data_IF_303205899936
#
_entry.id   IF_303205899936
#
_cell.length_a   1.000
_cell.length_b   1.000
_cell.length_c   1.000
_cell.angle_alpha   90.00
_cell.angle_beta   90.00
_cell.angle_gamma   90.00
#
_symmetry.space_group_name_H-M   'P 1'
#
loop_
_entity.id
_entity.type
_entity.pdbx_description
1 polymer ?
#
# COMPACT_ATOMS: atom_id res chain seq x y z
N UNK A 1 19.21 -3.80 5.83
CA UNK A 1 19.15 -4.84 6.59
C UNK A 1 18.66 -6.04 6.12
N UNK A 2 19.07 -7.01 6.27
CA UNK A 2 18.88 -8.49 5.66
C UNK A 2 17.53 -9.03 6.28
N UNK A 3 16.21 -9.65 5.63
CA UNK A 3 15.51 -9.81 6.07
C UNK A 3 15.68 -11.77 5.99
N UNK A 4 15.32 -12.60 7.01
CA UNK A 4 15.53 -14.00 6.77
C UNK A 4 14.38 -14.12 6.68
N UNK A 5 13.71 -14.56 5.89
CA UNK A 5 12.52 -15.42 5.24
C UNK A 5 11.48 -16.52 6.57
N UNK A 6 12.70 -17.26 6.99
CA UNK A 6 12.29 -18.63 7.22
C UNK A 6 12.28 -18.30 9.14
N UNK A 7 12.59 -16.92 9.36
CA UNK A 7 12.06 -16.47 11.11
C UNK A 7 11.17 -14.93 10.84
N UNK A 8 11.12 -14.61 9.81
CA UNK A 8 10.30 -13.40 9.67
C UNK A 8 8.60 -13.34 9.74
N UNK A 9 8.30 -12.55 10.87
CA UNK A 9 6.45 -12.02 11.46
C UNK A 9 6.66 -11.04 11.63
N UNK A 10 5.28 -10.48 11.20
CA UNK A 10 5.07 -8.91 11.33
C UNK A 10 5.40 -8.82 12.90
N UNK A 11 5.74 -7.15 12.56
CA UNK A 11 6.16 -6.66 14.00
C UNK A 11 7.80 -6.18 14.20
N UNK A 12 8.75 -6.59 13.21
CA UNK A 12 9.84 -6.36 13.34
C UNK A 12 10.22 -4.84 13.24
N UNK A 13 10.00 -4.62 11.54
CA UNK A 13 9.84 -3.25 10.76
C UNK A 13 8.39 -3.19 9.79
N UNK A 14 8.64 -1.90 9.86
CA UNK A 14 7.47 -1.42 8.64
C UNK A 14 7.96 -1.38 7.18
N UNK A 15 7.23 -2.42 6.79
CA UNK A 15 7.80 -3.12 4.85
C UNK A 15 6.85 -2.37 4.23
N UNK A 16 7.23 -1.55 3.14
CA UNK A 16 6.15 -1.46 1.76
C UNK A 16 6.76 -2.62 0.90
N UNK A 17 5.99 -3.23 0.45
CA UNK A 17 5.66 -4.07 -0.61
C UNK A 17 5.02 -4.20 -1.89
N UNK A 18 5.59 -4.76 -2.80
CA UNK A 18 4.60 -4.58 -4.03
C UNK A 18 3.97 -5.92 -4.77
N UNK A 19 2.58 -5.42 -5.28
CA UNK A 19 2.06 -6.37 -5.87
C UNK A 19 1.37 -6.78 -7.79
N UNK A 20 1.35 -7.51 -8.28
CA UNK A 20 0.46 -7.60 -9.50
C UNK A 20 -0.79 -8.46 -9.31
N UNK A 21 -1.88 -8.04 -9.71
CA UNK A 21 -2.96 -8.79 -9.95
C UNK A 21 -3.10 -9.27 -10.97
N UNK A 22 -4.46 -10.58 -11.14
CA UNK A 22 -4.05 -10.90 -12.71
C UNK A 22 -4.39 -10.18 -13.75
N UNK A 23 -4.63 -9.37 -13.67
CA UNK A 23 -4.75 -8.37 -15.04
C UNK A 23 -3.30 -7.48 -15.39
N UNK A 24 -2.54 -7.93 -14.25
CA UNK A 24 -1.08 -7.23 -14.32
C UNK A 24 -1.05 -5.82 -13.36
N UNK A 25 -1.99 -5.47 -13.00
CA UNK A 25 -2.31 -4.23 -12.38
C UNK A 25 -1.50 -4.54 -11.15
N UNK A 26 -0.74 -3.00 -10.85
CA UNK A 26 0.04 -3.03 -9.59
C UNK A 26 -0.44 -2.28 -8.54
N UNK A 27 0.16 -2.79 -6.91
CA UNK A 27 -0.41 -2.42 -5.93
C UNK A 27 1.18 -2.17 -4.85
N UNK A 28 0.63 -1.00 -4.42
CA UNK A 28 1.72 -1.14 -3.07
C UNK A 28 1.27 -1.37 -1.83
N UNK A 29 1.56 -2.22 -0.65
CA UNK A 29 0.98 -2.22 0.56
C UNK A 29 2.19 -2.06 1.41
N UNK A 30 1.47 -1.46 2.31
CA UNK A 30 2.19 -0.91 3.30
C UNK A 30 1.87 -1.75 4.64
N UNK A 31 2.55 -2.37 5.36
CA UNK A 31 2.43 -3.50 6.08
C UNK A 31 1.96 -3.26 7.43
N UNK A 32 2.50 -1.92 7.91
CA UNK A 32 2.55 -1.56 9.11
C UNK A 32 2.28 -2.45 10.77
N UNK A 33 4.13 -3.24 10.63
CA UNK A 33 4.51 -4.08 10.93
C UNK A 33 3.13 -5.12 11.66
N UNK A 34 2.13 -5.03 10.78
CA UNK A 34 1.25 -6.39 11.34
C UNK A 34 0.63 -7.32 10.13
N UNK A 35 0.73 -6.96 9.15
CA UNK A 35 0.15 -7.21 7.66
C UNK A 35 1.75 -8.11 7.54
N UNK A 36 1.06 -9.29 7.11
CA UNK A 36 2.42 -10.67 6.16
C UNK A 36 2.78 -10.28 5.03
N UNK A 37 3.87 -10.61 4.80
CA UNK A 37 4.64 -9.89 3.55
C UNK A 37 4.71 -11.47 2.67
N UNK A 38 4.62 -11.39 1.53
CA UNK A 38 4.91 -12.72 0.75
C UNK A 38 6.29 -13.57 0.99
N UNK A 39 6.47 -14.62 1.26
CA UNK A 39 7.55 -15.46 0.88
C UNK A 39 7.96 -15.29 -0.45
N UNK A 40 7.39 -15.47 -0.99
CA UNK A 40 7.48 -15.53 -2.43
C UNK A 40 8.61 -14.51 -2.90
N UNK A 41 8.63 -13.31 -2.86
CA UNK A 41 9.30 -11.96 -2.80
C UNK A 41 10.72 -12.06 -1.60
N UNK A 42 10.29 -12.95 -0.97
CA UNK A 42 10.92 -12.64 0.51
C UNK A 42 12.63 -13.46 0.25
N UNK A 43 12.28 -14.22 -0.96
CA UNK A 43 13.42 -15.32 -1.10
C UNK A 43 14.74 -14.71 -1.69
N UNK A 44 14.35 -13.38 -2.49
CA UNK A 44 15.63 -12.76 -3.07
C UNK A 44 16.94 -11.80 -2.30
N UNK A 45 17.63 -12.56 -2.43
CA UNK A 45 18.92 -12.67 -1.08
C UNK A 45 19.23 -11.22 -0.73
N UNK A 46 18.62 -10.17 -2.46
CA UNK A 46 18.94 -8.48 -2.54
C UNK A 46 17.73 -8.42 -2.18
N UNK A 47 16.65 -8.55 -1.73
CA UNK A 47 14.68 -8.30 -1.40
C UNK A 47 15.05 -7.03 -1.14
N UNK A 48 15.79 -6.87 0.10
CA UNK A 48 15.54 -5.04 1.09
C UNK A 48 16.10 -4.27 0.08
N UNK A 49 17.69 -4.16 -0.63
CA UNK A 49 17.67 -3.35 -1.45
C UNK A 49 17.15 -3.00 -3.04
N UNK A 50 16.55 -4.07 -3.25
CA UNK A 50 15.85 -4.37 -4.23
C UNK A 50 14.69 -3.44 -4.35
N UNK A 51 13.58 -4.19 -2.83
CA UNK A 51 12.67 -3.16 -2.52
C UNK A 51 12.88 -1.77 -2.64
N UNK A 52 13.93 -1.42 -1.97
CA UNK A 52 14.35 -0.27 -1.78
C UNK A 52 14.73 0.76 -2.58
N UNK A 53 15.05 0.37 -4.22
CA UNK A 53 15.34 0.70 -5.11
C UNK A 53 13.81 0.70 -6.17
N UNK A 54 12.96 0.25 -5.73
CA UNK A 54 11.60 0.12 -6.76
C UNK A 54 11.52 1.15 -5.87
N UNK A 55 11.22 0.54 -4.15
CA UNK A 55 10.29 2.30 -3.47
C UNK A 55 10.84 3.91 -4.48
N UNK A 56 11.75 3.80 -4.25
CA UNK A 56 12.76 5.20 -4.75
C UNK A 56 12.52 5.77 -6.13
N UNK A 57 12.52 4.48 -7.21
CA UNK A 57 12.09 4.44 -8.22
C UNK A 57 10.56 4.95 -8.39
N UNK A 58 9.76 4.63 -7.54
CA UNK A 58 8.19 4.49 -7.89
C UNK A 58 8.10 6.19 -7.02
N UNK A 59 8.54 6.61 -6.26
CA UNK A 59 8.51 8.26 -5.28
C UNK A 59 8.96 8.71 -6.00
N UNK A 60 10.06 8.57 -7.37
CA UNK A 60 10.91 9.54 -8.03
C UNK A 60 12.13 10.36 -6.71
N UNK A 61 12.43 10.08 -5.72
CA UNK A 61 13.37 10.41 -4.90
C UNK A 61 14.69 10.29 -4.88
N UNK A 62 15.06 9.97 -6.03
CA UNK A 62 16.67 9.65 -7.17
C UNK A 62 16.40 10.60 -9.05
N UNK A 63 17.10 11.20 -8.94
CA UNK A 63 16.97 12.35 -10.15
C UNK A 63 17.41 11.19 -11.32
N UNK A 64 17.72 9.66 -11.71
CA UNK A 64 18.22 9.02 -12.57
C UNK A 64 16.78 8.57 -13.12
N UNK A 65 15.99 8.38 -12.35
CA UNK A 65 14.29 7.21 -12.82
C UNK A 65 12.86 8.88 -12.74
N UNK A 66 12.75 8.78 -14.24
CA UNK A 66 11.55 9.18 -14.13
C UNK A 66 10.34 8.01 -14.72
N UNK A 67 9.63 7.95 -13.60
CA UNK A 67 8.55 7.07 -13.91
C UNK A 67 7.31 7.48 -14.39
N UNK A 68 6.68 7.65 -15.53
CA UNK A 68 5.69 8.02 -16.42
C UNK A 68 4.56 8.61 -15.65
N UNK A 69 4.37 9.66 -15.79
CA UNK A 69 3.03 10.43 -14.87
C UNK A 69 2.06 9.87 -15.60
N UNK A 70 1.21 9.32 -15.16
CA UNK A 70 -0.72 8.94 -15.31
C UNK A 70 -1.16 10.50 -15.08
N UNK A 71 -2.76 10.93 -15.72
CA UNK A 71 -3.47 11.71 -15.52
C UNK A 71 -4.80 11.14 -15.00
N UNK A 72 -4.62 9.92 -14.27
CA UNK A 72 -5.54 9.53 -13.46
C UNK A 72 -6.30 10.86 -12.22
N UNK A 73 -7.09 9.67 -11.51
CA UNK A 73 -8.05 10.44 -10.65
C UNK A 73 -7.63 9.45 -8.95
N UNK A 74 -7.41 9.85 -7.70
CA UNK A 74 -7.51 9.21 -7.06
C UNK A 74 -8.78 8.53 -6.10
N UNK A 75 -9.21 7.49 -5.87
CA UNK A 75 -10.65 7.36 -5.50
C UNK A 75 -10.25 6.70 -4.14
N UNK A 76 -10.76 7.14 -3.04
CA UNK A 76 -10.75 7.13 -1.54
C UNK A 76 -11.78 5.86 -1.55
N UNK A 77 -11.59 4.68 -1.12
CA UNK A 77 -12.20 3.37 -1.03
C UNK A 77 -12.70 2.97 0.50
N UNK A 78 -11.65 2.67 1.31
CA UNK A 78 -11.27 2.50 3.09
C UNK A 78 -10.44 3.43 3.66
N UNK A 79 -10.14 3.80 4.84
CA UNK A 79 -9.32 4.70 5.53
C UNK A 79 -9.28 3.97 7.15
N UNK A 80 -8.17 3.29 7.17
CA UNK A 80 -8.05 3.21 9.00
C UNK A 80 -8.32 4.47 9.89
N UNK A 81 -9.64 3.90 10.92
CA UNK A 81 -9.41 4.26 11.69
C UNK A 81 -7.79 5.09 12.97
N UNK A 82 -7.79 4.08 12.80
CA UNK A 82 -6.40 4.35 14.02
C UNK A 82 -5.75 5.61 13.47
N UNK A 83 -4.57 5.47 12.39
CA UNK A 83 -4.08 6.19 11.56
C UNK A 83 -4.52 7.18 11.39
N UNK A 84 -5.67 7.60 11.37
CA UNK A 84 -6.51 9.21 11.14
C UNK A 84 -7.27 9.75 11.89
N UNK A 85 -7.23 8.62 13.49
CA UNK A 85 -7.08 9.11 15.09
C UNK A 85 -6.10 9.92 14.76
N UNK A 86 -5.05 9.31 15.37
CA UNK A 86 -3.67 9.85 15.67
C UNK A 86 -3.08 11.09 14.93
N UNK A 87 -3.24 10.89 13.68
CA UNK A 87 -3.00 12.53 12.98
C UNK A 87 -3.92 13.74 13.44
N UNK A 88 -4.90 13.36 13.69
CA UNK A 88 -5.91 14.37 14.13
C UNK A 88 -5.46 14.87 15.54
N UNK A 89 -4.51 14.31 16.45
CA UNK A 89 -3.86 14.93 17.83
C UNK A 89 -3.13 15.40 18.05
N UNK A 90 -2.09 15.52 16.66
CA UNK A 90 -0.83 16.49 16.34
C UNK A 90 -0.97 18.05 15.78
N UNK A 91 -2.15 18.37 16.23
CA UNK A 91 -1.99 19.91 15.53
C UNK A 91 -3.35 20.82 16.20
N UNK A 92 -3.74 21.28 17.04
CA UNK A 92 -4.32 22.09 17.21
C UNK A 92 -6.12 22.11 17.93
N UNK A 93 -6.26 22.42 19.09
CA UNK A 93 -7.63 22.42 19.06
C UNK A 93 -8.34 21.18 20.57
N UNK A 94 -8.40 21.57 21.28
CA UNK A 94 -9.26 20.74 22.79
C UNK A 94 -10.29 19.69 22.14
N UNK A 95 -10.43 19.64 20.22
CA UNK A 95 -11.33 18.36 20.55
C UNK A 95 -10.75 17.35 20.70
N UNK A 96 -12.18 16.65 21.56
CA UNK A 96 -12.50 15.52 21.89
C UNK A 96 -12.19 14.38 20.78
N UNK A 97 -11.42 13.16 21.19
CA UNK A 97 -10.72 12.35 20.68
C UNK A 97 -11.92 11.49 19.70
N UNK A 98 -11.67 12.14 18.02
CA UNK A 98 -12.77 11.43 16.89
C UNK A 98 -11.51 11.11 15.80
N UNK A 99 -12.40 10.58 14.91
CA UNK A 99 -11.63 9.95 14.19
C UNK A 99 -11.73 11.04 13.20
N UNK A 100 -10.50 11.26 12.03
CA UNK A 100 -10.97 12.38 11.06
C UNK A 100 -12.14 11.97 10.28
N UNK A 101 -13.22 12.79 10.16
CA UNK A 101 -14.39 12.37 9.06
C UNK A 101 -13.88 12.50 7.99
N UNK A 102 -15.01 11.48 6.81
CA UNK A 102 -14.63 11.48 5.84
C UNK A 102 -14.23 12.75 4.46
N UNK A 103 -14.48 13.93 5.20
CA UNK A 103 -14.67 14.91 4.41
C UNK A 103 -12.94 15.67 4.54
N UNK A 104 -12.60 15.34 5.73
CA UNK A 104 -11.19 15.80 6.26
C UNK A 104 -10.40 14.67 5.27
N UNK A 105 -10.38 13.30 5.09
CA UNK A 105 -9.77 12.31 4.33
C UNK A 105 -9.77 12.99 3.32
N UNK A 106 -10.91 12.76 2.70
CA UNK A 106 -11.07 13.77 1.19
C UNK A 106 -10.04 14.77 0.90
N UNK A 107 -10.71 15.86 1.63
CA UNK A 107 -10.02 16.85 1.60
C UNK A 107 -8.10 17.21 1.47
N UNK A 108 -7.70 15.74 2.56
CA UNK A 108 -6.52 15.77 2.28
C UNK A 108 -5.60 15.46 0.87
N UNK A 109 -6.47 14.46 0.11
CA UNK A 109 -6.50 13.46 -0.87
C UNK A 109 -6.56 14.85 -2.04
N UNK A 110 -7.59 15.77 -1.73
CA UNK A 110 -7.67 16.29 -2.73
C UNK A 110 -6.46 17.69 -2.90
N UNK A 111 -5.82 17.99 -1.64
CA UNK A 111 -5.32 18.58 -1.37
C UNK A 111 -3.14 18.70 -2.00
N UNK A 112 -2.83 17.12 -2.13
CA UNK A 112 -2.06 16.27 -2.60
C UNK A 112 -2.25 15.75 -3.68
N UNK A 113 -3.32 16.15 -4.36
CA UNK A 113 -3.88 16.02 -6.11
C UNK A 113 -3.61 16.68 -6.30
N UNK A 114 -3.55 18.09 -6.57
CA UNK A 114 -3.15 19.38 -7.24
C UNK A 114 -2.12 19.22 -8.07
N UNK A 115 -2.45 19.64 -8.98
CA UNK A 115 -1.31 19.89 -10.25
C UNK A 115 0.09 20.41 -9.91
N UNK A 116 0.05 21.38 -8.92
CA UNK A 116 0.85 22.48 -8.63
C UNK A 116 1.96 21.50 -7.54
N UNK A 117 1.24 20.66 -6.80
CA UNK A 117 2.03 19.82 -6.02
C UNK A 117 3.13 18.42 -6.11
N UNK A 118 4.38 19.21 -6.62
CA UNK A 118 5.69 18.54 -6.89
C UNK A 118 5.51 16.94 -6.32
N UNK A 119 6.05 16.83 -5.68
CA UNK A 119 6.28 15.95 -4.96
C UNK A 119 5.41 14.31 -5.09
N UNK A 120 5.61 13.41 -5.17
CA UNK A 120 4.81 11.78 -4.98
C UNK A 120 4.66 11.75 -3.72
N UNK A 121 3.28 11.33 -3.01
CA UNK A 121 3.07 10.60 -1.97
C UNK A 121 1.85 10.07 -1.73
N UNK A 122 1.79 8.96 -0.97
CA UNK A 122 0.60 7.91 -0.48
C UNK A 122 -0.90 8.77 -1.41
N UNK A 123 -0.98 9.40 -0.98
CA UNK A 123 -2.23 10.39 -1.33
C UNK A 123 -2.55 10.38 -3.09
N UNK A 124 -1.39 10.89 -3.73
CA UNK A 124 -1.75 11.37 -5.12
C UNK A 124 -0.74 10.24 -5.79
N UNK A 125 0.15 9.16 -5.13
CA UNK A 125 0.55 7.96 -5.99
C UNK A 125 -0.48 7.17 -6.76
N UNK A 126 -2.15 6.28 -6.65
CA UNK A 126 -2.45 6.41 -7.41
C UNK A 126 -3.77 7.27 -8.37
N UNK A 127 -3.37 8.51 -8.24
CA UNK A 127 -3.93 9.07 -9.83
C UNK A 127 -2.27 9.57 -10.86
N UNK A 128 -1.14 9.83 -10.18
CA UNK A 128 -0.11 9.75 -11.09
C UNK A 128 0.74 9.12 -11.17
N UNK A 129 0.82 7.80 -10.18
CA UNK A 129 1.49 6.39 -10.86
C UNK A 129 0.61 5.39 -10.91
N UNK A 130 -0.36 5.68 -11.37
CA UNK A 130 -1.79 4.37 -10.86
C UNK A 130 -1.39 3.18 -10.34
N UNK A 131 -0.94 3.20 -9.19
CA UNK A 131 -1.02 2.07 -8.33
C UNK A 131 -2.38 1.98 -7.35
N UNK A 132 -3.09 1.16 -7.18
CA UNK A 132 -3.66 0.81 -5.86
C UNK A 132 -2.80 0.99 -4.47
N UNK A 133 -3.53 1.62 -3.37
CA UNK A 133 -2.56 1.29 -2.28
C UNK A 133 -3.56 0.68 -0.94
N UNK A 134 -2.81 -0.51 -0.71
CA UNK A 134 -3.11 -1.48 0.32
C UNK A 134 -2.27 -1.05 1.60
N UNK A 135 -3.27 -1.08 2.88
CA UNK A 135 -2.87 -0.94 4.07
C UNK A 135 -3.52 -1.80 5.07
N UNK A 136 -2.52 -2.55 5.59
CA UNK A 136 -2.84 -3.42 6.77
C UNK A 136 -3.47 -3.43 8.09
N UNK A 137 -4.21 -3.54 8.34
CA UNK A 137 -5.11 -3.24 9.81
C UNK A 137 -3.99 -3.50 10.90
N UNK A 138 -3.56 -1.93 11.28
CA UNK A 138 -3.03 -1.70 12.35
C UNK A 138 -3.25 -1.62 13.74
N UNK A 139 -2.42 -1.45 15.10
CA UNK A 139 -2.97 -1.91 16.13
C UNK A 139 -1.97 -3.11 16.99
N UNK A 140 -2.29 -3.36 18.40
CA UNK A 140 -1.81 -4.50 19.45
C UNK A 140 -3.17 -5.11 19.93
N UNK A 141 -4.33 -4.54 19.66
CA UNK A 141 -5.87 -5.42 20.05
C UNK A 141 -6.58 -5.03 18.47
N UNK A 142 -7.69 -6.30 19.31
CA UNK A 142 -8.44 -6.39 17.97
C UNK A 142 -9.49 -5.22 18.52
N UNK A 143 -9.94 -4.68 17.27
CA UNK A 143 -10.51 -3.54 16.96
C UNK A 143 -9.95 -2.35 17.64
N UNK A 144 -8.87 -2.07 17.89
CA UNK A 144 -8.42 -0.83 17.82
C UNK A 144 -7.94 0.26 16.35
N UNK A 145 -7.94 -0.90 15.57
CA UNK A 145 -7.89 0.22 14.07
C UNK A 145 -9.02 -0.74 13.37
N UNK A 146 -9.52 -0.19 12.42
CA UNK A 146 -10.43 -1.13 11.00
C UNK A 146 -10.71 -0.04 9.83
N UNK A 147 -11.23 -0.47 8.68
CA UNK A 147 -11.29 0.08 7.56
C UNK A 147 -12.76 0.65 7.98
N UNK A 148 -12.89 2.14 8.07
CA UNK A 148 -13.67 3.06 8.36
C UNK A 148 -14.40 2.65 6.81
N UNK A 149 -16.10 2.57 6.67
CA UNK A 149 -16.94 2.27 5.53
C UNK A 149 -16.92 0.35 5.02
N UNK A 150 -15.98 0.17 5.52
CA UNK A 150 -16.28 -1.26 5.01
C UNK A 150 -17.06 -2.10 6.52
N UNK A 151 -18.10 -3.13 6.33
CA UNK A 151 -18.53 -3.74 7.49
C UNK A 151 -18.66 -5.45 7.59
N UNK A 152 -17.70 -5.89 6.79
CA UNK A 152 -17.25 -6.83 7.10
C UNK A 152 -16.34 -7.69 8.20
N UNK A 153 -16.06 -8.55 8.58
CA UNK A 153 -15.00 -8.92 9.96
C UNK A 153 -14.03 -8.54 8.81
N UNK A 154 -12.97 -8.50 9.89
CA UNK A 154 -11.08 -7.98 9.72
C UNK A 154 -10.44 -8.02 10.94
N UNK A 155 -9.32 -8.40 10.79
CA UNK A 155 -8.44 -8.93 12.23
C UNK A 155 -7.28 -7.99 11.46
N UNK A 156 -6.51 -7.87 13.05
CA UNK A 156 -4.90 -7.03 12.50
C UNK A 156 -3.98 -7.89 11.26
N UNK A 157 -3.45 -6.92 10.68
CA UNK A 157 -2.74 -7.29 9.70
C UNK A 157 -3.51 -7.92 8.48
N UNK A 158 -5.14 -8.24 8.43
CA UNK A 158 -5.29 -7.81 7.38
C UNK A 158 -5.21 -7.30 6.31
N UNK A 159 -5.13 -6.93 5.29
CA UNK A 159 -4.77 -5.85 4.28
C UNK A 159 -6.27 -4.79 3.64
N UNK A 160 -6.36 -3.86 3.60
CA UNK A 160 -7.78 -2.89 3.02
C UNK A 160 -7.16 -2.30 1.79
N UNK A 161 -8.22 -2.44 0.99
CA UNK A 161 -7.96 -1.18 -0.24
C UNK A 161 -7.97 0.32 0.26
N UNK A 162 -7.02 0.89 0.62
CA UNK A 162 -7.40 2.40 0.94
C UNK A 162 -7.38 2.97 -0.37
N UNK A 163 -6.38 3.09 -1.18
CA UNK A 163 -6.94 4.30 -2.55
C UNK A 163 -6.52 3.31 -3.98
N UNK A 164 -7.07 3.65 -4.95
CA UNK A 164 -7.41 3.78 -6.17
C UNK A 164 -7.59 4.47 -7.41
N UNK A 165 -6.62 3.90 -8.17
CA UNK A 165 -6.38 4.54 -9.13
C UNK A 165 -7.74 4.51 -10.20
N UNK A 166 -7.72 5.70 -11.52
CA UNK A 166 -8.99 5.26 -12.39
C UNK A 166 -7.65 4.61 -14.03
N UNK A 167 -6.41 5.04 -13.72
CA UNK A 167 -5.59 4.52 -14.93
C UNK A 167 -4.60 3.79 -14.26
N UNK A 168 -4.77 2.66 -14.53
CA UNK A 168 -3.72 2.06 -14.11
C UNK A 168 -2.25 1.86 -14.68
N UNK A 169 -1.32 1.41 -13.64
CA UNK A 169 -0.05 0.71 -13.92
C UNK A 169 -0.30 -0.57 -14.15
N UNK A 170 0.89 -1.17 -15.46
CA UNK A 170 0.90 -2.63 -15.15
C UNK A 170 2.26 -2.67 -15.18
N UNK A 171 2.36 -4.54 -14.77
CA UNK A 171 3.79 -4.77 -14.48
C UNK A 171 4.90 -4.27 -15.92
N UNK A 172 4.24 -3.80 -17.03
CA UNK A 172 5.52 -3.42 -18.41
C UNK A 172 5.79 -1.89 -17.79
N UNK A 173 4.84 -1.10 -16.88
CA UNK A 173 5.42 0.20 -16.46
C UNK A 173 6.52 0.07 -15.68
N UNK A 174 6.83 -1.17 -15.03
CA UNK A 174 8.55 -0.72 -14.49
C UNK A 174 9.42 -1.90 -14.81
N UNK A 175 10.86 -1.34 -14.64
CA UNK A 175 11.73 -2.34 -15.59
C UNK A 175 12.03 -3.63 -14.60
N UNK A 176 12.55 -4.27 -15.64
CA UNK A 176 12.31 -5.68 -15.75
C UNK A 176 13.42 -6.57 -14.08
N UNK A 177 14.00 -5.91 -14.21
CA UNK A 177 15.14 -5.88 -13.04
C UNK A 177 14.42 -6.03 -11.80
N UNK A 178 13.09 -5.46 -11.49
CA UNK A 178 12.68 -5.57 -10.08
C UNK A 178 11.32 -6.62 -10.38
N UNK A 179 11.20 -7.06 -11.39
CA UNK A 179 10.13 -8.14 -11.18
C UNK A 179 10.31 -9.25 -10.12
N UNK A 180 11.24 -9.50 -10.03
CA UNK A 180 11.57 -10.57 -8.51
C UNK A 180 11.63 -10.23 -7.15
N UNK A 181 11.01 -8.71 -7.22
CA UNK A 181 10.10 -8.56 -5.72
C UNK A 181 8.66 -7.96 -5.24
N UNK A 182 8.71 -8.48 -6.76
CA UNK A 182 6.87 -7.66 -7.07
C UNK A 182 6.41 -9.25 -7.08
N UNK A 183 5.81 -9.36 -6.37
CA UNK A 183 4.22 -10.79 -6.13
C UNK A 183 3.62 -10.53 -6.99
N UNK A 184 3.31 -11.98 -7.56
CA UNK A 184 1.98 -11.79 -8.63
C UNK A 184 1.18 -12.77 -7.86
N UNK A 185 -0.35 -12.44 -8.31
CA UNK A 185 -1.36 -12.86 -8.25
C UNK A 185 -2.15 -13.34 -9.10
N UNK A 186 -2.64 -14.60 -9.82
CA UNK A 186 -3.13 -15.26 -10.39
C UNK A 186 -4.99 -14.81 -10.52
N UNK A 187 -4.82 -14.61 -9.24
CA UNK A 187 -6.63 -14.76 -8.67
C UNK A 187 -7.21 -13.67 -8.44
N UNK A 188 -6.65 -12.62 -7.83
CA UNK A 188 -7.04 -11.44 -7.27
C UNK A 188 -7.35 -10.50 -8.66
N UNK A 189 -7.90 -9.74 -8.43
CA UNK A 189 -8.84 -8.51 -9.03
C UNK A 189 -8.42 -7.24 -8.52
N UNK A 190 -8.10 -6.18 -8.42
CA UNK A 190 -7.68 -5.25 -7.48
C UNK A 190 -9.06 -4.59 -7.90
N UNK A 191 -9.38 -4.71 -8.60
CA UNK A 191 -10.90 -3.52 -8.85
C UNK A 191 -11.90 -4.14 -7.76
N UNK A 192 -11.86 -5.48 -7.92
CA UNK A 192 -12.88 -5.84 -7.11
C UNK A 192 -12.77 -6.92 -6.02
N UNK A 193 -11.22 -6.40 -4.87
CA UNK A 193 -11.14 -7.00 -3.84
C UNK A 193 -11.35 -5.72 -2.89
N UNK A 194 -11.96 -5.92 -1.29
CA UNK A 194 -11.92 -4.61 -0.54
C UNK A 194 -11.22 -5.26 0.33
N UNK A 195 -11.08 -6.41 1.14
CA UNK A 195 -10.01 -6.88 2.04
C UNK A 195 -8.96 -8.54 1.87
N UNK A 196 -7.76 -8.21 1.84
CA UNK A 196 -7.00 -9.64 2.12
C UNK A 196 -6.70 -9.90 3.04
N UNK A 197 -7.29 -11.26 3.85
CA UNK A 197 -6.96 -12.08 4.55
C UNK A 197 -5.32 -12.27 4.85
N UNK A 198 -4.81 -11.62 6.26
CA UNK A 198 -3.54 -11.66 6.05
C UNK A 198 -3.02 -13.30 6.18
N UNK A 199 -3.68 -14.18 6.54
CA UNK A 199 -3.05 -15.53 6.83
C UNK A 199 -3.18 -16.26 5.19
N UNK A 200 -3.89 -15.24 4.31
CA UNK A 200 -3.90 -16.19 2.75
C UNK A 200 -2.78 -15.05 1.53
N UNK A 201 -2.21 -14.32 2.32
CA UNK A 201 -0.97 -13.94 1.46
C UNK A 201 0.02 -15.19 1.05
N UNK A 202 0.20 -15.60 1.62
CA UNK A 202 1.32 -16.49 1.00
C UNK A 202 0.75 -17.73 0.15
N UNK A 203 -0.81 -17.63 0.07
CA UNK A 203 -1.24 -18.89 -0.85
C UNK A 203 -2.00 -18.20 -2.02
N UNK A 204 -2.27 -16.06 -2.08
CA UNK A 204 -2.44 -15.84 -3.22
C UNK A 204 -1.42 -15.05 -3.81
N UNK A 205 -0.18 -15.08 -3.63
CA UNK A 205 0.84 -14.43 -3.87
C UNK A 205 2.55 -15.30 -3.77
N UNK A 206 2.00 -16.64 -4.30
CA UNK A 206 3.02 -17.76 -3.90
C UNK A 206 4.35 -17.87 -5.57
N UNK A 207 3.95 -16.55 -5.73
CA UNK A 207 5.54 -16.78 -6.72
C UNK A 207 5.45 -15.01 -6.79
N UNK A 208 6.23 -14.70 -7.80
CA UNK A 208 6.83 -13.22 -8.10
C UNK A 208 6.76 -13.41 -9.99
N UNK A 209 6.72 -11.96 -10.22
CA UNK A 209 6.23 -11.67 -10.90
C UNK A 209 7.24 -12.22 -12.96
N UNK A 210 8.79 -12.12 -12.11
CA UNK A 210 10.37 -12.49 -12.99
C UNK A 210 10.50 -14.00 -12.92
#
# INVERSE_FOLDING_TARGET
MQINPSIWTPGDYEYIWFACDKNDRLAMFNNYMTGEIPLSIMQDVNFANTIERLTQFIFEDQSEYSYYYKNGETILKYYSYLIHKERSQSRLDNIPDRPRSLNEVLSNIAKYNKKDFVNICDENLPSRKGLFLFSAIHGYHENEDYPVGYTGETKIGDYFCYLMPTEYAILENIPNEFYKVIAKSDTLDFNNVDIIKSQDINKIFDKVAG
#
